data_IF_872834953006
#
_entry.id   IF_872834953006
#
_cell.length_a   1.000
_cell.length_b   1.000
_cell.length_c   1.000
_cell.angle_alpha   90.00
_cell.angle_beta   90.00
_cell.angle_gamma   90.00
#
_symmetry.space_group_name_H-M   'P 1'
#
loop_
_entity.id
_entity.type
_entity.pdbx_description
1 polymer ?
#
# COMPACT_ATOMS: atom_id res chain seq x y z
N UNK A 1 -37.14 -23.94 -8.15
CA UNK A 1 -36.79 -24.82 -7.30
C UNK A 1 -36.01 -25.25 -7.20
N UNK A 2 -34.53 -25.24 -6.18
CA UNK A 2 -33.57 -25.77 -6.43
C UNK A 2 -33.40 -27.30 -6.44
N UNK A 3 -32.81 -28.30 -6.96
CA UNK A 3 -33.09 -29.66 -6.80
C UNK A 3 -32.59 -30.20 -5.78
N UNK A 4 -32.69 -31.18 -5.42
CA UNK A 4 -32.28 -32.01 -4.01
C UNK A 4 -30.76 -32.42 -3.94
N UNK A 5 -30.44 -32.39 -4.63
CA UNK A 5 -28.88 -32.16 -4.67
C UNK A 5 -28.01 -30.56 -4.45
N UNK A 6 -28.72 -29.71 -4.91
CA UNK A 6 -28.19 -28.61 -4.63
C UNK A 6 -28.73 -28.14 -3.01
N UNK A 7 -29.81 -28.85 -2.53
CA UNK A 7 -30.48 -28.17 -1.23
C UNK A 7 -29.09 -29.12 -0.58
N UNK A 8 -28.55 -30.19 -0.87
CA UNK A 8 -27.62 -31.18 0.14
C UNK A 8 -26.09 -30.30 0.28
N UNK A 9 -25.89 -29.34 -0.52
CA UNK A 9 -24.93 -28.69 -0.69
C UNK A 9 -24.48 -28.02 0.27
N UNK A 10 -25.71 -27.38 1.32
CA UNK A 10 -25.92 -26.11 1.89
C UNK A 10 -26.05 -27.14 3.78
N UNK A 11 -26.15 -28.42 3.76
CA UNK A 11 -26.80 -29.04 5.35
C UNK A 11 -24.97 -29.74 5.36
N UNK A 12 -24.80 -29.03 7.02
CA UNK A 12 -23.37 -28.90 7.61
C UNK A 12 -23.70 -30.18 8.20
N UNK A 13 -24.14 -31.40 7.91
CA UNK A 13 -24.11 -32.66 8.81
C UNK A 13 -23.85 -33.62 6.93
N UNK A 14 -23.68 -33.28 5.81
CA UNK A 14 -23.70 -33.89 4.92
C UNK A 14 -22.31 -34.57 5.48
N UNK A 15 -21.95 -36.20 5.24
CA UNK A 15 -21.00 -36.78 5.89
C UNK A 15 -20.24 -37.09 4.14
N UNK A 16 -19.33 -36.90 3.25
CA UNK A 16 -18.57 -36.95 2.46
C UNK A 16 -18.34 -38.52 2.21
N UNK A 17 -18.58 -39.13 1.16
CA UNK A 17 -17.21 -40.18 0.61
C UNK A 17 -17.48 -40.67 -0.94
N UNK A 18 -16.01 -40.03 -1.66
CA UNK A 18 -15.30 -41.08 -2.83
C UNK A 18 -15.99 -40.67 -4.24
N UNK A 19 -15.16 -40.23 -5.11
CA UNK A 19 -14.05 -40.75 -6.18
C UNK A 19 -13.69 -39.86 -7.03
N UNK A 20 -12.76 -39.08 -7.10
CA UNK A 20 -11.91 -38.49 -8.49
C UNK A 20 -10.76 -38.44 -7.64
N UNK A 21 -9.64 -38.04 -8.85
CA UNK A 21 -8.52 -37.58 -8.96
C UNK A 21 -7.39 -36.64 -8.07
N UNK A 22 -7.15 -37.12 -7.54
CA UNK A 22 -6.09 -35.33 -6.78
C UNK A 22 -5.64 -34.55 -7.79
N UNK A 23 -6.49 -33.26 -7.83
CA UNK A 23 -5.05 -32.18 -8.63
C UNK A 23 -4.43 -31.76 -7.11
N UNK A 24 -3.07 -32.21 -7.93
CA UNK A 24 -2.07 -31.27 -6.56
C UNK A 24 -2.23 -30.47 -7.12
N UNK A 25 -3.06 -29.59 -5.98
CA UNK A 25 -2.70 -27.77 -5.75
C UNK A 25 -1.22 -28.04 -4.99
N UNK A 26 -0.73 -28.11 -5.14
CA UNK A 26 0.92 -27.41 -4.82
C UNK A 26 1.45 -26.55 -5.05
N UNK A 27 0.57 -25.78 -5.95
CA UNK A 27 0.99 -24.89 -7.27
C UNK A 27 0.01 -23.44 -6.58
N UNK A 28 -0.03 -23.37 -5.80
CA UNK A 28 -0.60 -21.75 -5.84
C UNK A 28 0.02 -21.62 -4.40
N UNK A 29 0.77 -22.47 -3.43
CA UNK A 29 1.57 -21.57 -2.49
C UNK A 29 3.13 -21.53 -2.99
N UNK A 30 3.57 -21.93 -4.18
CA UNK A 30 5.00 -21.11 -4.71
C UNK A 30 4.44 -19.71 -5.42
N UNK A 31 2.90 -19.26 -5.75
CA UNK A 31 2.88 -17.94 -6.41
C UNK A 31 3.03 -16.64 -4.92
N UNK A 32 2.70 -17.21 -4.15
CA UNK A 32 2.61 -16.05 -2.80
C UNK A 32 3.98 -15.87 -2.61
N UNK A 33 5.28 -17.28 -2.85
CA UNK A 33 6.24 -16.91 -2.59
C UNK A 33 7.47 -16.41 -3.41
N UNK A 34 6.59 -16.19 -4.22
CA UNK A 34 7.44 -15.64 -5.80
C UNK A 34 6.73 -14.01 -5.82
N UNK A 35 5.47 -13.62 -5.26
CA UNK A 35 4.98 -12.08 -4.99
C UNK A 35 5.81 -11.50 -3.99
N UNK A 36 6.50 -11.89 -3.16
CA UNK A 36 7.22 -11.50 -1.89
C UNK A 36 8.49 -11.01 -2.35
N UNK A 37 9.02 -11.54 -3.42
CA UNK A 37 10.16 -11.27 -3.98
C UNK A 37 10.09 -10.06 -5.00
N UNK A 38 8.70 -10.23 -5.25
CA UNK A 38 8.57 -8.71 -6.60
C UNK A 38 8.21 -7.43 -5.73
N UNK A 39 7.34 -7.54 -5.21
CA UNK A 39 7.26 -6.57 -4.26
C UNK A 39 8.39 -5.28 -3.77
N UNK A 40 9.43 -6.37 -3.75
CA UNK A 40 10.44 -5.04 -3.16
C UNK A 40 11.18 -4.57 -4.38
N UNK A 41 11.16 -5.21 -5.51
CA UNK A 41 11.69 -4.88 -6.86
C UNK A 41 11.14 -4.34 -8.07
N UNK A 42 9.26 -3.58 -7.78
CA UNK A 42 9.20 -2.93 -8.54
C UNK A 42 9.28 -1.02 -7.59
N UNK A 43 9.84 -0.33 -8.56
CA UNK A 43 9.56 1.32 -7.88
C UNK A 43 8.05 1.26 -7.32
N UNK A 44 8.49 1.58 -6.00
CA UNK A 44 7.20 1.86 -5.31
C UNK A 44 6.48 2.86 -5.64
N UNK A 45 5.36 3.13 -6.38
CA UNK A 45 5.06 4.26 -6.88
C UNK A 45 3.68 4.54 -5.42
N UNK A 46 3.71 5.67 -4.89
CA UNK A 46 2.37 6.18 -4.19
C UNK A 46 1.49 5.91 -4.77
N UNK A 47 0.32 5.52 -4.57
CA UNK A 47 -0.78 4.38 -5.28
C UNK A 47 -1.80 5.69 -5.64
N UNK A 48 -2.07 5.62 -7.16
CA UNK A 48 -3.12 6.61 -7.60
C UNK A 48 -2.58 7.92 -7.43
N UNK A 49 -2.41 8.72 -8.17
CA UNK A 49 -2.86 10.22 -8.43
C UNK A 49 -4.10 10.08 -8.09
N UNK A 50 -5.15 9.77 -6.78
CA UNK A 50 -6.33 10.46 -6.91
C UNK A 50 -6.13 11.98 -7.20
N UNK A 51 -6.58 12.02 -8.46
CA UNK A 51 -7.13 13.65 -8.64
C UNK A 51 -7.68 14.59 -7.73
N UNK A 52 -6.89 14.66 -6.77
CA UNK A 52 -8.07 15.89 -5.90
C UNK A 52 -8.50 16.48 -6.97
N UNK A 53 -9.20 16.94 -8.22
CA UNK A 53 -9.32 17.14 -8.93
C UNK A 53 -9.23 19.05 -7.68
N UNK A 54 -8.20 19.42 -8.77
CA UNK A 54 -7.56 20.84 -7.97
C UNK A 54 -9.11 21.80 -7.39
N UNK A 55 -10.05 22.04 -6.86
CA UNK A 55 -11.06 23.10 -6.42
C UNK A 55 -10.52 23.97 -6.33
N UNK A 56 -10.49 25.03 -7.78
CA UNK A 56 -10.84 25.96 -7.69
C UNK A 56 -9.80 27.25 -7.08
N UNK A 57 -8.31 27.18 -6.99
CA UNK A 57 -7.60 28.79 -6.93
C UNK A 57 -7.02 28.20 -5.86
N UNK A 58 -6.97 28.19 -4.81
CA UNK A 58 -6.16 28.07 -3.28
C UNK A 58 -4.44 27.82 -3.97
N UNK A 59 -3.57 28.47 -3.36
CA UNK A 59 -2.19 27.81 -3.66
C UNK A 59 -1.83 26.70 -2.77
N UNK A 60 -1.15 25.77 -3.14
CA UNK A 60 -1.08 24.37 -2.36
C UNK A 60 -0.27 24.73 -1.43
N UNK A 61 -0.91 24.52 0.50
CA UNK A 61 -0.13 24.96 1.37
C UNK A 61 1.51 24.51 1.29
N UNK A 62 2.24 25.49 1.75
CA UNK A 62 3.53 25.17 1.94
C UNK A 62 4.38 23.90 2.08
N UNK A 63 3.63 23.04 3.32
CA UNK A 63 4.13 21.95 3.90
C UNK A 63 4.01 20.48 2.58
N UNK A 64 3.25 20.89 1.93
CA UNK A 64 3.02 19.94 0.66
C UNK A 64 4.11 19.74 0.18
N UNK A 65 4.54 21.13 -0.58
CA UNK A 65 5.33 21.22 -1.13
C UNK A 65 6.45 20.52 -0.78
N UNK A 66 7.36 21.36 0.39
CA UNK A 66 8.04 20.88 1.57
C UNK A 66 8.59 19.46 1.57
N UNK A 67 7.24 18.59 1.71
CA UNK A 67 6.87 16.94 1.84
C UNK A 67 7.05 16.02 0.94
N UNK A 68 6.68 16.85 -0.58
CA UNK A 68 6.92 16.51 -1.99
C UNK A 68 8.24 16.51 -2.07
N UNK A 69 8.91 17.60 -2.01
CA UNK A 69 10.41 17.37 -2.29
C UNK A 69 11.27 15.84 -1.22
N UNK A 70 10.92 15.80 -0.34
CA UNK A 70 11.48 14.93 0.50
C UNK A 70 11.16 13.70 0.20
N UNK A 71 10.19 13.23 0.33
CA UNK A 71 9.49 12.09 -1.07
C UNK A 71 9.95 12.07 -1.98
N UNK A 72 10.30 12.99 -2.97
CA UNK A 72 10.67 12.56 -4.58
C UNK A 72 12.20 12.41 -4.45
N UNK A 73 13.05 12.70 -3.29
CA UNK A 73 14.18 12.57 -3.15
C UNK A 73 14.38 11.45 -1.92
N UNK A 74 13.22 10.48 -1.52
CA UNK A 74 13.46 9.24 -0.67
C UNK A 74 13.19 8.38 -1.66
N UNK A 75 12.43 8.86 -2.57
CA UNK A 75 12.16 7.72 -4.11
C UNK A 75 13.26 7.48 -4.92
N UNK A 76 14.19 8.70 -4.82
CA UNK A 76 15.40 8.91 -5.60
C UNK A 76 16.29 7.56 -5.09
N UNK A 77 16.56 8.07 -3.84
CA UNK A 77 17.56 7.28 -3.01
C UNK A 77 17.38 5.89 -2.78
N UNK A 78 15.85 5.39 -2.84
CA UNK A 78 15.30 3.90 -2.61
C UNK A 78 15.92 3.37 -4.02
N UNK A 79 15.52 3.87 -5.20
CA UNK A 79 15.90 3.35 -6.34
C UNK A 79 17.33 3.62 -6.51
N UNK A 80 18.09 4.25 -6.12
CA UNK A 80 19.66 3.78 -6.02
C UNK A 80 19.85 2.97 -5.11
N UNK A 81 19.19 1.76 -4.58
CA UNK A 81 19.86 1.22 -3.26
C UNK A 81 19.93 1.59 -1.90
N UNK A 82 20.27 3.19 -1.94
CA UNK A 82 20.36 3.69 -0.61
C UNK A 82 19.60 4.33 0.27
N UNK A 83 19.47 2.90 1.27
CA UNK A 83 17.83 2.50 1.81
C UNK A 83 17.80 3.44 3.04
N UNK A 84 18.92 3.60 3.20
CA UNK A 84 19.52 4.74 4.57
C UNK A 84 18.88 6.01 4.79
N UNK A 85 19.26 6.30 3.59
CA UNK A 85 18.74 7.71 2.81
C UNK A 85 17.52 7.44 2.26
N UNK A 86 16.95 6.73 1.72
CA UNK A 86 15.53 7.17 1.51
C UNK A 86 14.66 6.87 2.77
N UNK A 87 14.75 5.78 3.62
CA UNK A 87 14.51 5.49 5.01
C UNK A 87 14.03 7.24 5.51
N UNK A 88 14.82 7.57 5.47
CA UNK A 88 15.28 9.27 6.46
C UNK A 88 14.25 10.35 5.76
N UNK A 89 14.64 10.51 4.21
CA UNK A 89 13.44 10.82 3.64
C UNK A 89 11.88 10.60 3.60
N UNK A 90 11.65 9.41 3.78
CA UNK A 90 10.27 9.02 4.11
C UNK A 90 9.45 9.93 5.90
N UNK A 91 10.67 9.18 6.41
CA UNK A 91 10.81 10.12 7.78
C UNK A 91 10.40 11.39 7.98
N UNK A 92 10.79 11.97 7.21
CA UNK A 92 10.85 13.82 7.32
C UNK A 92 9.90 14.11 6.52
N UNK A 93 9.77 13.98 5.52
CA UNK A 93 8.22 13.88 4.37
C UNK A 93 7.11 13.98 5.31
N UNK A 94 7.13 12.49 5.88
CA UNK A 94 5.74 12.18 6.79
C UNK A 94 5.91 12.96 8.19
N UNK A 95 6.96 13.31 8.37
CA UNK A 95 7.07 14.58 9.64
C UNK A 95 6.43 15.82 9.41
N UNK A 96 6.93 16.47 8.17
CA UNK A 96 6.48 17.17 7.26
C UNK A 96 4.57 17.73 7.18
N UNK A 97 4.39 16.31 6.86
CA UNK A 97 2.85 16.19 6.37
C UNK A 97 1.86 16.04 7.78
N UNK A 98 2.38 15.62 8.89
CA UNK A 98 2.08 15.70 9.78
C UNK A 98 1.66 16.61 10.70
N UNK A 99 2.82 17.23 10.74
CA UNK A 99 2.82 18.80 11.51
C UNK A 99 1.55 19.84 10.76
N UNK A 100 1.91 20.22 9.77
CA UNK A 100 1.25 20.45 8.56
C UNK A 100 -0.62 20.61 8.33
N UNK A 101 -0.75 19.03 8.62
CA UNK A 101 -2.11 18.77 8.66
C UNK A 101 -3.47 19.14 9.40
N UNK A 102 -2.49 19.43 10.65
CA UNK A 102 -3.35 20.08 11.77
C UNK A 102 -3.59 21.26 11.42
N UNK A 103 -3.14 22.01 10.96
CA UNK A 103 -3.35 23.49 10.57
C UNK A 103 -3.96 23.59 9.11
N UNK A 104 -4.57 22.71 8.41
CA UNK A 104 -4.92 22.49 7.20
C UNK A 104 -6.72 23.35 6.94
N UNK A 105 -7.03 24.02 6.40
CA UNK A 105 -8.03 24.48 6.13
C UNK A 105 -9.34 23.53 5.73
N UNK A 106 -8.73 22.70 4.75
CA UNK A 106 -9.62 21.90 3.93
C UNK A 106 -9.63 20.43 4.41
N UNK A 107 -10.97 20.13 5.09
CA UNK A 107 -11.19 19.11 5.54
C UNK A 107 -10.75 17.52 4.70
N UNK A 108 -11.08 17.87 3.27
CA UNK A 108 -10.88 16.45 2.30
C UNK A 108 -8.78 16.52 2.18
N UNK A 109 -8.28 17.64 2.18
CA UNK A 109 -6.93 17.39 2.30
C UNK A 109 -6.75 16.99 3.29
N UNK A 110 -6.54 17.65 4.45
CA UNK A 110 -6.43 16.24 5.50
C UNK A 110 -6.65 14.97 5.60
N UNK A 111 -7.82 14.59 4.95
CA UNK A 111 -7.95 13.32 4.89
C UNK A 111 -7.03 12.55 4.30
N UNK A 112 -7.01 13.03 2.85
CA UNK A 112 -5.70 12.41 1.69
C UNK A 112 -4.39 12.85 2.29
N UNK A 113 -4.15 13.75 2.91
CA UNK A 113 -2.50 13.69 3.24
C UNK A 113 -2.68 12.67 4.66
N UNK A 114 -3.17 12.52 5.47
CA UNK A 114 -3.39 11.29 6.42
C UNK A 114 -3.05 10.19 5.91
N UNK A 115 -4.08 10.10 4.57
CA UNK A 115 -3.90 8.41 4.15
C UNK A 115 -2.58 8.36 3.70
N UNK A 116 -1.98 9.06 2.37
CA UNK A 116 -0.66 9.81 2.57
C UNK A 116 0.10 9.15 3.31
N UNK A 117 0.40 10.15 4.36
CA UNK A 117 1.08 9.43 5.48
C UNK A 117 1.37 8.19 5.56
N UNK A 118 0.37 7.71 6.27
CA UNK A 118 0.09 5.85 6.07
C UNK A 118 0.67 5.55 5.33
N UNK A 119 1.09 5.90 3.95
CA UNK A 119 1.71 4.72 2.96
C UNK A 119 2.52 5.05 2.89
N UNK A 120 3.35 6.32 2.82
CA UNK A 120 4.65 6.44 3.50
C UNK A 120 5.43 5.88 4.55
N UNK A 121 4.76 5.74 5.92
CA UNK A 121 4.94 5.19 6.93
C UNK A 121 5.19 3.77 6.47
N UNK A 122 3.91 2.93 5.95
CA UNK A 122 4.13 1.10 5.14
C UNK A 122 5.48 1.33 4.58
N UNK A 123 5.85 1.92 3.56
CA UNK A 123 6.68 1.89 2.89
C UNK A 123 8.09 2.26 3.68
N UNK A 124 8.50 3.24 4.47
CA UNK A 124 9.27 3.12 5.55
C UNK A 124 9.89 1.90 5.74
N UNK A 125 8.77 1.30 6.58
CA UNK A 125 8.47 0.10 6.97
C UNK A 125 9.21 -1.07 6.32
N UNK A 126 8.85 -1.00 5.00
CA UNK A 126 9.88 -2.13 4.66
C UNK A 126 11.19 -2.02 3.92
N UNK A 127 11.31 -0.63 3.75
CA UNK A 127 13.19 -0.31 3.80
C UNK A 127 13.71 -0.42 5.13
N UNK A 128 12.60 -0.73 6.19
CA UNK A 128 13.98 -1.29 7.29
C UNK A 128 14.37 -2.53 7.34
N UNK A 129 13.37 -3.26 6.41
CA UNK A 129 14.20 -4.45 6.27
C UNK A 129 15.43 -4.47 5.30
N UNK A 130 15.73 -3.81 4.24
CA UNK A 130 17.19 -3.89 3.63
C UNK A 130 17.89 -3.19 4.23
N UNK A 131 18.08 -2.91 5.78
CA UNK A 131 19.58 -2.21 6.89
C UNK A 131 19.98 -3.23 7.66
N UNK A 132 20.96 -3.01 7.59
CA UNK A 132 21.87 -4.20 8.27
C UNK A 132 21.54 -4.07 10.24
#
# INVERSE_FOLDING_TARGET
PLSEAELALFDPYSKEESTGPSPTHTGELAAIEVESKRLDQEPWEPGGQEEEEAEDGEPAPAYLGQATELITQALRNEKAGAYAAALQGYQDGVHILLQGVSGDPSPARREGVKKKAAEYLKRAEMLHTHLP
#
